data_IF_039184370714
#
_entry.id   IF_039184370714
#
_cell.length_a   1.000
_cell.length_b   1.000
_cell.length_c   1.000
_cell.angle_alpha   90.00
_cell.angle_beta   90.00
_cell.angle_gamma   90.00
#
_symmetry.space_group_name_H-M   'P 1'
#
loop_
_entity.id
_entity.type
_entity.pdbx_description
1 polymer ?
#
# COMPACT_ATOMS: atom_id res chain seq x y z
N UNK A 1 18.20 14.92 36.96
CA UNK A 1 16.76 15.19 37.38
C UNK A 1 16.02 13.35 37.46
N UNK A 2 15.58 13.25 38.65
CA UNK A 2 14.91 11.89 38.88
C UNK A 2 13.82 11.72 37.61
N UNK A 3 13.79 10.57 37.72
CA UNK A 3 12.80 9.41 36.39
C UNK A 3 11.76 9.13 37.27
N UNK A 4 11.04 9.95 37.23
CA UNK A 4 9.88 9.28 38.04
C UNK A 4 8.29 8.77 36.99
N UNK A 5 8.20 7.67 37.30
CA UNK A 5 7.20 7.05 36.40
C UNK A 5 6.06 8.00 35.30
N UNK A 6 5.74 9.32 36.10
CA UNK A 6 4.84 9.96 35.82
C UNK A 6 5.55 10.85 34.06
N UNK A 7 6.78 10.81 34.15
CA UNK A 7 7.73 11.74 33.42
C UNK A 7 8.16 10.45 32.12
N UNK A 8 8.22 9.18 32.32
CA UNK A 8 8.35 8.32 31.33
C UNK A 8 7.33 8.24 30.51
N UNK A 9 5.94 7.86 31.15
CA UNK A 9 4.72 8.05 30.71
C UNK A 9 4.80 8.93 29.80
N UNK A 10 4.84 10.25 29.99
CA UNK A 10 4.73 11.53 29.48
C UNK A 10 5.33 11.21 28.46
N UNK A 11 6.29 11.26 28.95
CA UNK A 11 7.61 11.74 27.44
C UNK A 11 7.41 10.85 26.43
N UNK A 12 6.85 9.16 26.43
CA UNK A 12 6.67 8.19 25.38
C UNK A 12 4.76 8.77 24.56
N UNK A 13 4.34 9.24 25.66
CA UNK A 13 2.98 9.63 25.09
C UNK A 13 3.39 10.92 23.96
N UNK A 14 4.10 11.70 24.30
CA UNK A 14 4.65 12.91 23.45
C UNK A 14 5.28 12.38 22.57
N UNK A 15 6.29 11.43 22.38
CA UNK A 15 6.98 11.05 21.39
C UNK A 15 6.13 10.65 20.10
N UNK A 16 5.41 9.02 20.80
CA UNK A 16 4.23 8.63 20.23
C UNK A 16 3.24 9.74 19.20
N UNK A 17 2.49 10.79 20.30
CA UNK A 17 1.91 11.67 19.25
C UNK A 17 2.86 12.26 17.94
N UNK A 18 3.98 12.63 18.28
CA UNK A 18 4.54 12.95 17.39
C UNK A 18 4.94 12.10 16.26
N UNK A 19 5.27 11.16 16.71
CA UNK A 19 5.34 10.20 15.67
C UNK A 19 4.30 9.89 14.51
N UNK A 20 2.94 9.80 15.67
CA UNK A 20 1.99 9.82 14.74
C UNK A 20 1.64 10.64 13.61
N UNK A 21 1.48 11.92 14.28
CA UNK A 21 1.36 13.22 13.57
C UNK A 21 2.32 12.96 12.14
N UNK A 22 3.64 12.80 12.09
CA UNK A 22 4.60 13.14 11.18
C UNK A 22 4.72 12.02 10.18
N UNK A 23 4.33 10.67 10.46
CA UNK A 23 4.37 9.42 9.42
C UNK A 23 3.15 8.90 9.27
N UNK A 24 2.12 9.49 10.16
CA UNK A 24 0.56 9.39 9.00
C UNK A 24 -0.47 10.35 9.37
N UNK A 25 -0.38 11.33 10.02
CA UNK A 25 -1.52 12.24 9.56
C UNK A 25 -0.82 13.16 8.19
N UNK A 26 0.50 13.40 8.61
CA UNK A 26 0.70 14.16 7.42
C UNK A 26 0.75 13.82 6.29
N UNK A 27 1.62 12.72 5.84
CA UNK A 27 0.95 11.76 4.81
C UNK A 27 -0.27 11.80 3.82
N UNK A 28 -1.13 10.97 5.26
CA UNK A 28 -2.39 11.35 5.19
C UNK A 28 -3.07 12.53 4.16
N UNK A 29 -2.95 13.46 4.78
CA UNK A 29 -3.17 15.09 4.52
C UNK A 29 -2.58 15.51 3.40
N UNK A 30 -1.41 15.09 2.49
CA UNK A 30 -0.51 15.92 2.02
C UNK A 30 -0.46 14.49 0.44
N UNK A 31 -0.42 13.10 0.86
CA UNK A 31 -1.25 12.62 -0.55
C UNK A 31 -1.93 13.15 -1.66
N UNK A 32 -1.53 12.72 -2.71
CA UNK A 32 -2.42 13.73 -3.94
C UNK A 32 -2.97 12.14 -4.49
N UNK A 33 -4.31 12.36 -4.41
CA UNK A 33 -4.88 11.27 -4.34
C UNK A 33 -5.79 11.29 -5.04
N UNK A 34 -5.54 12.27 -6.46
CA UNK A 34 -6.16 12.30 -7.69
C UNK A 34 -5.73 11.28 -8.35
N UNK A 35 -7.42 10.65 -9.43
CA UNK A 35 -7.43 9.36 -10.24
C UNK A 35 -5.60 9.78 -11.42
N UNK A 36 -5.00 9.25 -11.74
CA UNK A 36 -3.78 9.07 -12.76
C UNK A 36 -4.67 8.64 -13.48
N UNK A 37 -3.78 8.94 -14.92
CA UNK A 37 -4.45 8.53 -16.26
C UNK A 37 -4.63 7.20 -16.49
N UNK A 38 -3.90 5.96 -16.17
CA UNK A 38 -4.52 4.81 -16.47
C UNK A 38 -5.66 4.04 -15.43
N UNK A 39 -5.81 4.88 -14.02
CA UNK A 39 -7.02 4.47 -13.69
C UNK A 39 -8.67 4.26 -14.02
N UNK A 40 -8.80 3.48 -13.95
CA UNK A 40 -9.89 2.95 -14.05
C UNK A 40 -10.99 1.85 -13.11
N UNK A 41 -12.25 2.82 -12.31
CA UNK A 41 -13.13 1.33 -11.50
C UNK A 41 -13.01 0.34 -12.18
N UNK A 42 -12.81 -1.09 -10.85
CA UNK A 42 -13.10 -1.75 -11.75
C UNK A 42 -14.89 -2.46 -11.62
N UNK A 43 -14.53 -2.94 -12.84
CA UNK A 43 -16.41 -3.81 -12.70
C UNK A 43 -16.07 -5.13 -11.87
N UNK A 44 -17.82 -5.47 -11.67
CA UNK A 44 -18.11 -6.43 -10.70
C UNK A 44 -17.72 -7.77 -10.70
N UNK A 45 -16.77 -8.44 -11.74
CA UNK A 45 -16.06 -9.59 -12.28
C UNK A 45 -14.84 -9.26 -11.61
N UNK A 46 -14.09 -8.18 -11.96
CA UNK A 46 -12.90 -7.89 -11.42
C UNK A 46 -12.74 -7.59 -9.97
N UNK A 47 -13.87 -6.84 -9.51
CA UNK A 47 -13.96 -6.77 -7.54
C UNK A 47 -14.23 -7.90 -6.90
N UNK A 48 -15.19 -9.00 -7.51
CA UNK A 48 -15.14 -10.52 -6.90
C UNK A 48 -13.59 -11.25 -6.94
N UNK A 49 -13.00 -11.20 -8.52
CA UNK A 49 -11.68 -11.73 -8.62
C UNK A 49 -10.80 -11.34 -7.49
N UNK A 50 -10.91 -9.80 -7.02
CA UNK A 50 -9.90 -9.09 -5.87
C UNK A 50 -10.27 -9.72 -4.37
N UNK A 51 -11.42 -10.24 -4.23
CA UNK A 51 -12.13 -10.34 -3.17
C UNK A 51 -11.45 -12.32 -3.29
N UNK A 52 -11.52 -12.86 -3.80
CA UNK A 52 -11.32 -14.28 -3.39
C UNK A 52 -10.07 -14.46 -3.60
N UNK A 53 -8.81 -13.18 -4.65
CA UNK A 53 -7.20 -12.81 -4.15
C UNK A 53 -6.96 -12.73 -2.69
N UNK A 54 -7.91 -12.04 -2.09
CA UNK A 54 -7.68 -11.73 -0.39
C UNK A 54 -8.19 -12.43 0.17
N UNK A 55 -8.91 -12.97 -0.07
CA UNK A 55 -9.55 -14.10 0.49
C UNK A 55 -8.57 -15.51 0.86
N UNK A 56 -8.08 -15.78 -0.16
CA UNK A 56 -7.18 -16.82 -0.51
C UNK A 56 -5.37 -16.78 0.12
N UNK A 57 -5.14 -15.46 0.74
CA UNK A 57 -4.43 -14.97 1.09
C UNK A 57 -3.03 -14.99 0.13
N UNK A 58 -3.55 -14.37 -1.10
CA UNK A 58 -2.20 -14.47 -1.82
C UNK A 58 -1.76 -13.17 -2.01
N UNK A 59 -2.07 -12.10 -1.15
CA UNK A 59 -1.48 -10.09 -1.11
C UNK A 59 -0.44 -10.97 -0.28
N UNK A 60 -0.29 -12.01 1.14
CA UNK A 60 0.83 -12.16 1.56
C UNK A 60 2.14 -12.51 0.60
N UNK A 61 2.04 -13.01 0.06
CA UNK A 61 3.27 -12.94 -0.86
C UNK A 61 3.51 -12.53 -2.06
N UNK A 62 2.70 -12.15 -2.76
CA UNK A 62 2.36 -11.23 -4.11
C UNK A 62 1.26 -9.50 -3.74
N UNK A 63 2.27 -8.36 -4.26
CA UNK A 63 1.63 -7.51 -4.07
C UNK A 63 0.86 -6.70 -5.45
N UNK A 64 -0.22 -5.98 -5.54
CA UNK A 64 -0.49 -5.34 -6.26
C UNK A 64 0.13 -3.58 -6.15
N UNK A 65 1.39 -3.73 -6.24
CA UNK A 65 1.83 -2.06 -6.12
C UNK A 65 3.46 -1.86 -6.63
N UNK A 66 3.42 -1.91 -7.88
CA UNK A 66 4.86 -2.02 -8.34
C UNK A 66 5.98 -0.55 -7.60
N UNK A 67 6.88 -1.37 -6.89
CA UNK A 67 7.51 -0.52 -6.37
C UNK A 67 8.91 -0.16 -7.33
N UNK A 68 9.80 0.80 -6.85
CA UNK A 68 11.17 0.97 -7.78
C UNK A 68 12.06 0.24 -8.47
N UNK A 69 12.25 -0.70 -7.98
CA UNK A 69 13.15 -2.05 -7.79
C UNK A 69 12.15 -3.13 -8.69
N UNK A 70 10.90 -2.75 -8.16
CA UNK A 70 9.56 -4.22 -9.29
C UNK A 70 10.44 -4.19 -10.70
N UNK A 71 10.72 -3.18 -11.56
CA UNK A 71 11.36 -3.25 -12.81
C UNK A 71 12.18 -3.96 -13.36
N UNK A 72 13.55 -4.31 -12.30
CA UNK A 72 14.32 -5.66 -12.92
C UNK A 72 13.37 -6.89 -13.07
N UNK A 73 12.12 -7.20 -12.68
CA UNK A 73 11.31 -8.06 -12.97
C UNK A 73 10.40 -7.81 -13.91
N UNK A 74 10.71 -6.94 -14.86
CA UNK A 74 9.70 -6.37 -15.78
C UNK A 74 8.58 -5.40 -15.61
N UNK A 75 8.58 -5.17 -14.69
CA UNK A 75 7.22 -3.95 -14.80
C UNK A 75 7.89 -2.48 -15.10
N UNK A 76 6.57 -1.96 -15.84
CA UNK A 76 6.57 -1.16 -16.60
C UNK A 76 7.09 0.19 -16.18
N UNK A 77 6.26 0.68 -14.83
CA UNK A 77 6.11 1.74 -14.20
C UNK A 77 6.11 1.90 -12.91
N UNK A 78 6.51 2.53 -11.98
CA UNK A 78 6.15 2.67 -10.54
C UNK A 78 4.71 3.16 -10.14
N UNK A 79 4.15 2.43 -9.51
CA UNK A 79 2.51 3.09 -8.55
C UNK A 79 2.81 3.78 -8.71
N UNK A 80 1.45 4.85 -8.25
CA UNK A 80 1.13 6.05 -7.85
C UNK A 80 0.10 5.98 -6.81
N UNK A 81 -0.39 6.91 -5.92
CA UNK A 81 -1.89 6.88 -4.82
C UNK A 81 -2.80 6.75 -5.77
N UNK A 82 -2.79 7.50 -7.30
CA UNK A 82 -3.76 7.90 -8.25
C UNK A 82 -4.51 6.34 -8.66
N UNK A 83 -3.25 5.66 -9.29
CA UNK A 83 -3.64 4.29 -9.51
C UNK A 83 -4.71 3.65 -8.71
N UNK A 84 -4.95 3.34 -7.82
CA UNK A 84 -5.74 3.08 -6.71
C UNK A 84 -6.48 3.48 -5.83
N UNK A 85 -7.47 4.86 -6.65
CA UNK A 85 -8.16 5.56 -5.63
C UNK A 85 -9.41 4.69 -5.52
N UNK A 86 -9.59 4.47 -3.89
CA UNK A 86 -10.76 3.86 -3.82
C UNK A 86 -10.59 2.50 -3.36
N UNK A 87 -9.03 2.07 -3.79
CA UNK A 87 -9.17 0.38 -3.03
C UNK A 87 -8.69 0.93 -1.64
N UNK A 88 -9.58 -0.16 -1.19
CA UNK A 88 -9.24 -0.46 0.58
C UNK A 88 -9.49 -1.81 0.69
N UNK A 89 -8.50 -2.77 1.43
CA UNK A 89 -7.10 -2.14 1.49
C UNK A 89 -6.27 -2.41 0.36
N UNK A 90 -4.87 -1.59 0.59
CA UNK A 90 -3.95 -1.34 -0.78
C UNK A 90 -3.18 -2.82 -0.68
N UNK A 91 -3.17 -3.98 -1.78
CA UNK A 91 -2.97 -5.00 -1.15
C UNK A 91 -1.16 -4.89 -1.86
N UNK A 92 -0.07 -4.41 -0.96
CA UNK A 92 1.06 -3.45 -0.82
C UNK A 92 1.61 -5.34 -0.70
N UNK A 93 1.11 -6.46 -0.43
CA UNK A 93 2.31 -7.83 -0.03
C UNK A 93 3.16 -7.72 1.36
N UNK A 94 2.53 -8.48 2.26
CA UNK A 94 3.68 -8.30 3.75
C UNK A 94 5.01 -8.88 3.46
N UNK A 95 5.07 -10.18 2.72
CA UNK A 95 6.20 -10.46 2.84
C UNK A 95 6.99 -10.48 1.57
N UNK A 96 6.60 -10.62 -0.07
CA UNK A 96 6.42 -10.40 -1.34
C UNK A 96 7.80 -11.29 -1.40
N UNK A 97 7.60 -12.27 -0.88
CA UNK A 97 8.43 -13.55 -1.66
C UNK A 97 7.58 -13.97 -3.18
N UNK A 98 6.88 -13.44 -3.54
CA UNK A 98 6.82 -13.52 -5.04
C UNK A 98 6.19 -12.42 -6.24
N UNK A 99 6.70 -11.92 -7.44
CA UNK A 99 6.29 -10.78 -8.02
C UNK A 99 4.97 -10.32 -7.84
N UNK A 100 5.31 -9.03 -8.18
CA UNK A 100 4.04 -7.89 -8.41
C UNK A 100 2.68 -8.36 -9.67
N UNK A 101 1.75 -8.47 -9.39
CA UNK A 101 0.76 -9.05 -10.17
C UNK A 101 0.08 -8.05 -10.97
N UNK A 102 0.24 -6.53 -10.87
CA UNK A 102 -0.33 -5.36 -11.05
C UNK A 102 -0.83 -5.65 -12.85
N UNK A 103 0.47 -6.37 -13.19
CA UNK A 103 0.64 -6.26 -14.76
C UNK A 103 0.36 -7.38 -15.42
N UNK A 104 0.36 -8.31 -14.78
CA UNK A 104 0.28 -9.43 -14.53
C UNK A 104 -0.66 -10.21 -16.31
N UNK A 105 -1.78 -9.49 -16.30
CA UNK A 105 -2.75 -9.88 -17.50
C UNK A 105 -1.95 -9.21 -18.58
N UNK A 106 -1.35 -8.31 -18.74
CA UNK A 106 -0.29 -7.45 -19.46
C UNK A 106 0.84 -7.91 -20.11
N UNK A 107 1.86 -9.07 -19.34
CA UNK A 107 2.75 -9.69 -19.33
C UNK A 107 2.14 -11.06 -19.58
N UNK A 108 1.41 -11.38 -19.27
CA UNK A 108 0.60 -12.60 -20.11
C UNK A 108 -0.74 -13.14 -20.57
N UNK A 109 -0.80 -12.21 -21.77
CA UNK A 109 -1.84 -11.84 -22.49
C UNK A 109 -2.76 -12.99 -22.69
N UNK A 110 -2.78 -14.38 -22.33
CA UNK A 110 -3.29 -15.92 -22.92
C UNK A 110 -4.57 -15.98 -22.86
#
# INVERSE_FOLDING_TARGET
MKMTPATVIGGALVLLAAIVLIMVVWPYTTADMTPSEIYRPRTAVEEAGRLIYIQNGCVYCHSQSIRAFDWIHGANRIAHAGDYVGDQPLLLGSERTGVDFSQEGGEHPD
#
